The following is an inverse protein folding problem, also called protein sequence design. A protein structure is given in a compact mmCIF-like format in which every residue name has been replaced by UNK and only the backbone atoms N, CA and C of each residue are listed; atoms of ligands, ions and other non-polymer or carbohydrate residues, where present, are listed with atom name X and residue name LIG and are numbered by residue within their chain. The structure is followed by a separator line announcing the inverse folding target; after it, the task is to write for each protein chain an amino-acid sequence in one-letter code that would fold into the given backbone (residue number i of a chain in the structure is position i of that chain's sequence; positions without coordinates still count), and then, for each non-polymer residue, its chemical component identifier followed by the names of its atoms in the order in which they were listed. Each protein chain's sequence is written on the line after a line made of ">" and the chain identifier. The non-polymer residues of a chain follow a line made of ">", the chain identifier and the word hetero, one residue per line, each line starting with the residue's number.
data_IF_415045754523
#
_entry.id   IF_415045754523
#
_cell.length_a   1.000
_cell.length_b   1.000
_cell.length_c   1.000
_cell.angle_alpha   90.00
_cell.angle_beta   90.00
_cell.angle_gamma   90.00
#
_symmetry.space_group_name_H-M   'P 1'
#
loop_
_entity.id
_entity.type
_entity.pdbx_description
1 polymer ?
#
# COMPACT_ATOMS: atom_id res chain seq x y z
N UNK A 1 -82.81 27.60 52.60
CA UNK A 1 -81.06 28.45 52.84
C UNK A 1 -80.41 27.53 51.94
N UNK A 2 -80.38 27.98 51.01
CA UNK A 2 -79.58 27.39 49.18
C UNK A 2 -77.91 26.69 49.69
N UNK A 3 -77.96 25.47 49.32
CA UNK A 3 -76.75 24.92 49.74
C UNK A 3 -76.24 24.94 47.93
N UNK A 4 -75.50 25.91 47.52
CA UNK A 4 -74.71 26.04 45.81
C UNK A 4 -73.63 24.85 45.64
N UNK A 5 -73.10 24.57 44.90
CA UNK A 5 -72.13 23.59 44.15
C UNK A 5 -70.72 23.63 44.93
N UNK A 6 -70.12 22.53 44.73
CA UNK A 6 -68.82 22.77 44.33
C UNK A 6 -68.08 21.39 43.88
N UNK A 7 -68.57 20.51 43.01
CA UNK A 7 -68.25 19.48 42.26
C UNK A 7 -67.57 20.11 40.37
N UNK A 8 -66.42 20.22 40.27
CA UNK A 8 -65.97 20.18 38.71
C UNK A 8 -64.27 21.11 38.92
N UNK A 9 -63.44 20.46 39.45
CA UNK A 9 -61.89 20.73 39.44
C UNK A 9 -61.35 19.68 38.92
N UNK A 10 -61.23 18.53 39.37
CA UNK A 10 -60.33 17.09 39.63
C UNK A 10 -60.25 16.10 38.44
N UNK A 11 -61.05 16.59 36.94
CA UNK A 11 -60.96 16.16 36.24
C UNK A 11 -60.09 16.64 34.92
N UNK A 12 -59.43 17.51 34.88
CA UNK A 12 -58.40 17.77 34.32
C UNK A 12 -56.95 17.73 34.54
N UNK A 13 -57.02 17.57 35.56
CA UNK A 13 -55.44 17.65 36.60
C UNK A 13 -54.96 16.08 35.88
N UNK A 14 -55.61 14.58 35.98
CA UNK A 14 -54.70 13.52 35.91
C UNK A 14 -54.80 13.41 34.03
N UNK A 15 -55.47 13.91 33.21
CA UNK A 15 -55.33 14.24 32.05
C UNK A 15 -53.86 15.02 31.92
N UNK A 16 -53.52 16.19 32.05
CA UNK A 16 -52.25 16.42 32.06
C UNK A 16 -51.41 15.92 32.90
N UNK A 17 -51.42 15.25 33.91
CA UNK A 17 -49.79 14.03 34.42
C UNK A 17 -50.32 13.18 33.61
N UNK A 18 -51.00 12.73 32.91
CA UNK A 18 -50.98 11.26 32.23
C UNK A 18 -49.79 11.65 30.38
N UNK A 19 -50.94 12.90 29.71
CA UNK A 19 -50.03 13.91 28.65
C UNK A 19 -48.61 13.32 29.22
N UNK A 20 -48.18 14.65 30.04
CA UNK A 20 -46.85 14.70 30.38
C UNK A 20 -45.77 13.60 30.80
N UNK A 21 -46.38 12.59 31.54
CA UNK A 21 -45.84 10.84 31.45
C UNK A 21 -45.69 10.91 30.20
N UNK A 22 -46.12 10.54 29.45
CA UNK A 22 -46.15 10.29 28.12
C UNK A 22 -45.14 11.17 27.10
N UNK A 23 -45.01 12.08 27.44
CA UNK A 23 -44.52 12.93 27.01
C UNK A 23 -42.61 13.07 26.93
N UNK A 24 -42.57 12.57 28.44
CA UNK A 24 -41.37 12.73 28.92
C UNK A 24 -40.83 11.12 28.69
N UNK A 25 -41.51 9.99 29.10
CA UNK A 25 -41.22 8.71 28.02
C UNK A 25 -40.83 8.78 26.68
N UNK A 26 -41.67 9.70 25.36
CA UNK A 26 -41.23 9.71 24.16
C UNK A 26 -39.86 10.69 24.19
N UNK A 27 -39.59 11.80 24.71
CA UNK A 27 -38.47 12.79 24.67
C UNK A 27 -37.52 11.04 25.11
N UNK A 28 -37.56 10.74 26.03
CA UNK A 28 -36.33 10.01 26.88
C UNK A 28 -36.48 8.59 25.60
N UNK A 29 -37.22 8.22 24.88
CA UNK A 29 -36.88 6.87 23.74
C UNK A 29 -36.39 7.96 22.78
N UNK A 30 -36.19 8.88 22.64
CA UNK A 30 -35.72 9.85 21.20
C UNK A 30 -34.43 9.92 21.68
N UNK A 31 -33.73 10.16 22.87
CA UNK A 31 -32.60 10.32 23.58
C UNK A 31 -32.12 9.11 23.03
N UNK A 32 -32.26 7.99 23.49
CA UNK A 32 -31.84 6.35 23.64
C UNK A 32 -31.74 6.31 21.90
N UNK A 33 -32.53 6.50 21.12
CA UNK A 33 -32.30 6.28 19.74
C UNK A 33 -31.33 7.28 19.00
N UNK A 34 -31.16 8.11 19.27
CA UNK A 34 -30.30 9.44 19.09
C UNK A 34 -28.72 8.69 19.31
N UNK A 35 -28.62 8.49 20.70
CA UNK A 35 -27.46 7.82 20.98
C UNK A 35 -26.92 6.75 20.50
N UNK A 36 -27.99 5.84 20.66
CA UNK A 36 -27.69 4.54 19.71
C UNK A 36 -27.21 4.16 18.15
N UNK A 37 -27.70 5.16 17.30
CA UNK A 37 -28.10 5.83 16.09
C UNK A 37 -25.88 6.37 16.12
N UNK A 38 -25.42 7.45 17.19
CA UNK A 38 -24.21 7.36 17.37
C UNK A 38 -23.05 6.84 17.81
N UNK A 39 -23.39 5.57 18.74
CA UNK A 39 -22.77 4.63 19.03
C UNK A 39 -22.82 3.45 17.54
N UNK A 40 -23.34 3.33 16.91
CA UNK A 40 -23.28 2.64 15.56
C UNK A 40 -22.61 3.30 14.29
N UNK A 41 -22.51 4.68 14.18
CA UNK A 41 -21.45 5.59 13.47
C UNK A 41 -20.51 5.26 14.18
N UNK A 42 -20.03 5.20 15.32
CA UNK A 42 -18.58 5.03 15.71
C UNK A 42 -17.86 3.77 15.35
N UNK A 43 -18.69 3.10 15.74
CA UNK A 43 -18.34 1.82 15.64
C UNK A 43 -18.50 1.32 13.67
N UNK A 44 -19.06 2.33 12.81
CA UNK A 44 -18.85 1.92 11.51
C UNK A 44 -17.55 3.01 11.07
N UNK A 45 -17.16 3.98 11.90
CA UNK A 45 -15.84 4.50 11.86
C UNK A 45 -14.58 3.92 12.27
N UNK A 46 -15.09 3.19 13.36
CA UNK A 46 -13.71 2.29 14.21
C UNK A 46 -13.71 0.88 12.51
N UNK A 47 -14.50 0.56 12.38
CA UNK A 47 -14.55 -0.72 11.77
C UNK A 47 -13.63 -0.28 10.40
N UNK A 48 -13.69 0.85 9.41
CA UNK A 48 -13.66 1.26 8.57
C UNK A 48 -12.02 2.04 8.84
N UNK A 49 -11.60 2.02 10.20
CA UNK A 49 -10.08 2.54 10.07
C UNK A 49 -9.53 1.12 10.62
N UNK A 50 -10.41 -0.12 11.05
CA UNK A 50 -9.66 -1.08 11.32
C UNK A 50 -9.01 -2.45 9.78
N UNK A 51 -10.41 -1.83 8.88
CA UNK A 51 -10.62 -2.29 7.54
C UNK A 51 -9.23 -2.08 6.86
N UNK A 52 -8.97 -0.32 6.64
CA UNK A 52 -8.13 0.63 6.12
C UNK A 52 -6.73 0.43 7.11
N UNK A 53 -6.21 -0.48 8.09
CA UNK A 53 -5.15 -0.61 8.38
C UNK A 53 -4.57 -2.30 7.90
N UNK A 54 -5.85 -3.11 7.78
CA UNK A 54 -6.02 -4.36 7.19
C UNK A 54 -5.11 -4.30 5.88
N UNK A 55 -5.01 -3.58 5.16
CA UNK A 55 -4.81 -3.05 3.61
C UNK A 55 -3.34 -2.89 3.67
N UNK A 56 -2.56 -2.58 4.88
CA UNK A 56 -1.29 -2.56 4.35
C UNK A 56 -0.19 -3.69 4.61
N UNK A 57 -0.82 -4.72 4.87
CA UNK A 57 -0.24 -5.95 5.14
C UNK A 57 0.23 -6.72 3.55
N UNK A 58 1.17 -6.57 3.24
CA UNK A 58 1.85 -8.01 2.22
C UNK A 58 2.38 -7.33 1.25
N UNK A 59 3.47 -6.03 1.40
CA UNK A 59 4.11 -6.06 0.57
C UNK A 59 5.97 -6.46 0.70
N UNK A 60 5.42 -7.55 -0.05
CA UNK A 60 6.95 -8.08 -0.45
C UNK A 60 7.75 -7.15 -0.66
N UNK A 61 8.62 -6.69 -0.67
CA UNK A 61 9.61 -5.65 -1.24
C UNK A 61 10.54 -5.93 -2.02
N UNK A 62 9.73 -6.64 -3.31
CA UNK A 62 10.40 -7.47 -4.33
C UNK A 62 11.65 -6.26 -4.62
N UNK A 63 12.91 -6.63 -4.83
CA UNK A 63 14.35 -6.13 -5.19
C UNK A 63 14.64 -6.01 -6.50
N UNK A 64 14.63 -5.19 -7.30
CA UNK A 64 15.20 -5.01 -8.53
C UNK A 64 16.49 -5.00 -8.66
N UNK A 65 17.00 -6.17 -9.39
CA UNK A 65 18.82 -5.86 -9.29
C UNK A 65 19.33 -5.93 -11.10
N UNK A 66 19.95 -5.46 -11.33
CA UNK A 66 20.45 -5.13 -12.44
C UNK A 66 22.01 -6.03 -12.78
N UNK A 67 21.88 -6.63 -13.76
CA UNK A 67 23.31 -7.57 -14.22
C UNK A 67 23.93 -6.99 -15.08
N UNK A 68 24.93 -6.18 -15.65
CA UNK A 68 25.39 -5.79 -16.52
C UNK A 68 26.57 -6.69 -16.75
N UNK A 69 26.39 -7.68 -17.93
CA UNK A 69 27.60 -8.49 -18.15
C UNK A 69 28.65 -7.98 -19.03
N UNK A 70 29.72 -7.91 -19.42
CA UNK A 70 31.16 -7.84 -20.71
C UNK A 70 30.81 -8.17 -21.73
N UNK A 71 30.25 -9.00 -21.70
CA UNK A 71 30.25 -9.90 -23.12
C UNK A 71 28.67 -10.22 -23.24
N UNK A 72 28.43 -10.51 -24.69
CA UNK A 72 26.87 -11.20 -24.95
C UNK A 72 26.91 -12.68 -24.32
N UNK A 73 25.44 -12.88 -24.39
CA UNK A 73 25.30 -14.44 -23.95
C UNK A 73 25.65 -15.57 -24.25
N UNK A 74 25.88 -15.40 -26.16
CA UNK A 74 26.07 -16.81 -26.34
C UNK A 74 28.11 -16.98 -26.02
N UNK A 75 28.41 -16.74 -25.26
CA UNK A 75 29.38 -17.11 -24.88
C UNK A 75 29.06 -18.09 -23.62
N UNK A 76 29.59 -18.90 -23.57
CA UNK A 76 28.95 -20.70 -22.67
C UNK A 76 29.50 -19.88 -21.00
N UNK A 77 30.55 -19.20 -20.72
CA UNK A 77 30.82 -18.70 -19.74
C UNK A 77 29.98 -17.79 -18.86
N UNK A 78 29.23 -16.91 -20.08
CA UNK A 78 28.56 -15.87 -19.76
C UNK A 78 27.07 -16.34 -18.96
N UNK A 79 27.06 -17.34 -19.50
CA UNK A 79 25.50 -17.86 -19.64
C UNK A 79 25.63 -18.47 -18.01
N UNK A 80 26.96 -19.21 -17.96
CA UNK A 80 27.04 -20.18 -16.63
C UNK A 80 27.02 -19.47 -15.47
N UNK A 81 27.64 -18.16 -15.64
CA UNK A 81 27.62 -17.23 -14.49
C UNK A 81 26.39 -16.64 -14.37
N UNK A 82 25.92 -16.17 -15.63
CA UNK A 82 24.15 -15.86 -15.17
C UNK A 82 23.85 -16.61 -14.44
N UNK A 83 23.59 -18.16 -14.84
CA UNK A 83 22.66 -18.88 -14.05
C UNK A 83 23.08 -19.31 -12.60
N UNK A 84 23.99 -19.03 -12.41
CA UNK A 84 25.16 -19.06 -10.62
C UNK A 84 24.34 -18.01 -10.07
N UNK A 85 24.26 -17.04 -10.59
CA UNK A 85 23.42 -15.67 -9.85
C UNK A 85 22.45 -15.92 -9.98
N UNK A 86 21.53 -16.41 -11.12
CA UNK A 86 20.18 -16.92 -10.74
C UNK A 86 20.23 -17.78 -9.29
N UNK A 87 20.96 -18.83 -9.65
CA UNK A 87 20.85 -19.53 -8.27
C UNK A 87 20.64 -19.11 -7.04
N UNK A 88 21.69 -18.70 -6.71
CA UNK A 88 22.20 -18.12 -5.50
C UNK A 88 20.96 -16.47 -4.95
N UNK A 89 20.14 -16.12 -6.31
CA UNK A 89 19.62 -15.59 -6.18
C UNK A 89 17.74 -16.16 -5.40
N UNK A 90 17.85 -17.15 -6.26
CA UNK A 90 16.41 -18.07 -5.95
C UNK A 90 16.59 -18.62 -4.10
N UNK A 91 18.16 -18.99 -4.00
CA UNK A 91 18.32 -19.34 -2.41
C UNK A 91 18.02 -18.45 -1.78
N UNK A 92 18.26 -17.50 -1.65
CA UNK A 92 17.76 -16.12 -0.64
C UNK A 92 16.42 -16.00 -0.28
N UNK A 93 15.54 -16.69 -0.44
CA UNK A 93 14.09 -16.54 -0.19
C UNK A 93 13.50 -15.41 -0.09
N UNK A 94 13.83 -14.37 -0.99
CA UNK A 94 13.38 -13.18 -1.10
C UNK A 94 12.87 -12.95 -2.78
N UNK A 95 11.56 -12.16 -3.09
CA UNK A 95 11.58 -11.49 -4.34
C UNK A 95 12.08 -10.71 -4.94
N UNK A 96 12.73 -11.04 -6.08
CA UNK A 96 13.31 -10.44 -7.07
C UNK A 96 12.93 -10.02 -8.55
N UNK A 97 13.08 -9.12 -9.27
CA UNK A 97 13.62 -9.12 -10.67
C UNK A 97 14.81 -8.72 -11.15
N UNK A 98 15.19 -9.29 -12.36
CA UNK A 98 16.45 -9.61 -12.79
C UNK A 98 16.50 -8.94 -14.11
N UNK A 99 17.15 -7.76 -14.08
CA UNK A 99 17.55 -7.61 -15.79
C UNK A 99 18.88 -8.01 -15.93
N UNK A 100 18.91 -8.07 -17.27
CA UNK A 100 20.23 -8.26 -17.55
C UNK A 100 20.69 -7.73 -18.68
N UNK A 101 21.43 -6.98 -18.60
CA UNK A 101 22.14 -6.22 -19.75
C UNK A 101 23.81 -6.78 -20.21
N UNK A 102 24.49 -6.53 -21.56
CA UNK A 102 25.36 -6.76 -22.34
C UNK A 102 26.11 -5.48 -22.90
N UNK A 103 27.33 -5.77 -22.50
CA UNK A 103 28.41 -4.44 -23.02
C UNK A 103 28.12 -5.00 -24.66
N UNK A 104 28.38 -6.07 -25.12
CA UNK A 104 29.21 -6.25 -26.15
C UNK A 104 30.51 -5.85 -26.21
N UNK A 105 31.24 -5.87 -25.32
CA UNK A 105 32.72 -5.21 -25.42
C UNK A 105 33.60 -5.91 -26.10
N UNK A 106 33.31 -7.26 -26.56
CA UNK A 106 34.34 -7.84 -27.90
C UNK A 106 34.25 -7.93 -28.94
N UNK A 107 32.59 -7.19 -29.31
CA UNK A 107 32.29 -6.98 -30.43
C UNK A 107 32.31 -5.55 -31.34
N UNK A 108 31.97 -4.56 -30.53
CA UNK A 108 32.37 -2.97 -30.58
C UNK A 108 33.32 -2.63 -30.06
N UNK A 109 33.72 -1.37 -30.44
CA UNK A 109 34.68 -0.07 -29.55
C UNK A 109 34.04 0.46 -28.59
N UNK A 110 34.81 0.21 -27.43
CA UNK A 110 33.94 0.69 -25.79
C UNK A 110 34.33 1.97 -25.92
N UNK A 111 34.98 2.63 -26.41
CA UNK A 111 35.32 3.98 -26.34
C UNK A 111 34.33 4.78 -27.14
N UNK A 112 33.77 4.17 -28.12
CA UNK A 112 32.96 4.70 -29.11
C UNK A 112 31.85 4.31 -28.74
N UNK A 113 31.47 3.26 -28.31
CA UNK A 113 30.11 3.06 -27.66
C UNK A 113 29.42 2.99 -26.23
N UNK A 114 30.49 3.21 -25.48
CA UNK A 114 29.81 2.92 -24.22
C UNK A 114 29.21 4.40 -23.69
N UNK A 115 29.56 5.73 -24.10
CA UNK A 115 28.85 6.82 -23.92
C UNK A 115 27.33 6.65 -24.29
N UNK A 116 27.08 5.78 -25.69
CA UNK A 116 25.63 6.04 -26.18
C UNK A 116 24.88 4.81 -25.71
N UNK A 117 25.77 3.27 -25.15
CA UNK A 117 24.78 2.85 -24.44
C UNK A 117 25.08 3.33 -22.70
N UNK A 118 25.77 3.88 -22.00
CA UNK A 118 24.74 4.55 -20.79
C UNK A 118 23.65 5.96 -21.17
N UNK A 119 23.77 6.01 -22.04
CA UNK A 119 22.43 7.10 -22.18
C UNK A 119 21.38 6.33 -22.25
N UNK A 120 21.38 5.08 -23.37
CA UNK A 120 20.50 4.04 -23.29
C UNK A 120 19.84 3.72 -21.60
N UNK A 121 20.95 2.82 -20.92
CA UNK A 121 20.50 2.42 -19.78
C UNK A 121 19.96 3.43 -19.04
N UNK A 122 20.36 4.56 -19.14
CA UNK A 122 19.39 5.65 -18.33
C UNK A 122 18.22 6.09 -18.82
N UNK A 123 17.95 6.06 -19.83
CA UNK A 123 16.55 6.25 -20.47
C UNK A 123 15.76 4.89 -19.96
N UNK A 124 16.20 3.79 -20.39
CA UNK A 124 15.97 2.81 -20.29
C UNK A 124 15.45 2.19 -18.77
N UNK A 125 15.77 2.60 -17.89
CA UNK A 125 15.82 2.25 -16.43
C UNK A 125 15.37 3.66 -15.82
N UNK A 126 15.14 4.88 -16.03
CA UNK A 126 14.55 6.05 -15.32
C UNK A 126 13.51 5.89 -14.31
N UNK A 127 12.34 4.95 -14.87
CA UNK A 127 11.86 4.62 -13.68
C UNK A 127 11.63 3.27 -13.17
N UNK A 128 12.84 2.76 -13.90
CA UNK A 128 13.29 1.38 -12.78
C UNK A 128 13.57 1.94 -11.39
N UNK A 129 13.00 1.48 -9.98
CA UNK A 129 13.89 2.20 -9.07
C UNK A 129 14.84 0.57 -8.64
N UNK A 130 16.00 0.48 -9.27
CA UNK A 130 17.13 -0.43 -9.12
C UNK A 130 17.71 -0.25 -7.98
N UNK A 131 17.35 -1.28 -6.83
CA UNK A 131 17.86 -1.57 -5.77
C UNK A 131 19.71 -1.78 -5.94
N UNK A 132 20.05 -2.68 -6.94
CA UNK A 132 21.23 -3.35 -6.81
C UNK A 132 21.62 -3.81 -8.50
N UNK A 133 23.06 -3.34 -8.36
CA UNK A 133 23.71 -3.28 -9.37
C UNK A 133 24.98 -4.67 -9.23
N UNK A 134 24.57 -5.33 -10.16
CA UNK A 134 26.17 -6.48 -10.46
C UNK A 134 26.53 -6.54 -11.76
N UNK A 135 28.16 -6.45 -11.72
CA UNK A 135 28.96 -6.55 -12.97
C UNK A 135 29.61 -7.88 -12.75
N UNK A 136 29.87 -7.99 -14.08
CA UNK A 136 31.07 -9.79 -14.66
C UNK A 136 31.86 -8.95 -15.12
N UNK A 137 33.03 -9.63 -15.23
CA UNK A 137 34.30 -8.80 -15.71
C UNK A 137 35.21 -7.29 -15.70
N UNK A 138 35.92 -7.99 -16.54
CA UNK A 138 36.60 -5.94 -16.77
C UNK A 138 36.09 -5.36 -17.32
N UNK A 139 35.51 -5.21 -18.36
CA UNK A 139 34.95 -4.15 -19.10
C UNK A 139 33.63 -3.74 -18.69
N UNK A 140 32.75 -4.97 -18.08
CA UNK A 140 31.85 -4.11 -17.01
C UNK A 140 32.01 -3.07 -16.15
N UNK A 141 33.01 -3.48 -15.48
CA UNK A 141 33.85 -2.57 -14.64
C UNK A 141 34.40 -1.19 -14.56
N UNK A 142 34.97 -1.18 -15.95
CA UNK A 142 35.54 0.13 -16.57
C UNK A 142 34.47 0.76 -16.94
N UNK A 143 33.11 0.18 -17.54
CA UNK A 143 32.15 0.87 -17.58
C UNK A 143 31.89 1.48 -16.46
N UNK A 144 31.03 0.51 -15.55
CA UNK A 144 30.55 1.10 -14.29
C UNK A 144 31.66 2.39 -13.16
N UNK A 145 33.22 2.42 -13.87
CA UNK A 145 33.99 3.05 -12.97
C UNK A 145 34.05 4.53 -13.71
N UNK A 146 33.75 4.54 -14.97
CA UNK A 146 33.31 5.94 -16.16
C UNK A 146 31.89 6.00 -16.21
N UNK A 147 30.85 5.71 -16.07
CA UNK A 147 29.87 6.26 -16.19
C UNK A 147 28.88 5.74 -14.59
#
# INVERSE_FOLDING_TARGET
>A
MTLFIKRGIFRGENSIKHKNSKLEFMEAQRLNFFKQIFRWKLFLVLFLVLFYLNSFATGVQQKNILLINSYHQQISWTDSLTSGIKEALNEGGFQYELYVESLDSKRVDSKLFFPTYYSLLKAKYVQSNIDIILITDNDALLFMEEY
#
